data_IF_165209212596
#
_entry.id   IF_165209212596
#
_cell.length_a   1.000
_cell.length_b   1.000
_cell.length_c   1.000
_cell.angle_alpha   90.00
_cell.angle_beta   90.00
_cell.angle_gamma   90.00
#
_symmetry.space_group_name_H-M   'P 1'
#
loop_
_entity.id
_entity.type
_entity.pdbx_description
1 polymer ?
#
# COMPACT_ATOMS: atom_id res chain seq x y z
N UNK A 1 2.81 4.35 19.88
CA UNK A 1 3.75 3.46 19.03
C UNK A 1 2.60 2.74 17.50
N UNK A 2 1.37 2.57 18.15
CA UNK A 2 0.83 2.00 17.24
C UNK A 2 -0.06 2.99 16.20
N UNK A 3 -0.12 4.77 16.62
CA UNK A 3 -0.78 5.23 15.52
C UNK A 3 0.47 5.46 14.91
N UNK A 4 1.72 5.95 15.03
CA UNK A 4 2.60 6.37 14.32
C UNK A 4 2.97 5.52 12.91
N UNK A 5 2.69 4.02 13.42
CA UNK A 5 2.80 2.51 12.80
C UNK A 5 2.21 3.19 11.80
N UNK A 6 0.63 2.91 12.03
CA UNK A 6 -0.23 3.27 10.85
C UNK A 6 -0.59 4.33 10.43
N UNK A 7 -0.08 5.53 10.76
CA UNK A 7 0.24 6.68 9.94
C UNK A 7 1.03 6.28 8.83
N UNK A 8 2.25 5.75 9.13
CA UNK A 8 3.66 5.00 8.33
C UNK A 8 2.90 4.40 7.00
N UNK A 9 2.44 3.45 7.83
CA UNK A 9 1.54 2.18 6.58
C UNK A 9 0.81 2.77 5.81
N UNK A 10 -0.38 3.89 6.61
CA UNK A 10 -1.40 4.63 5.57
C UNK A 10 -0.48 5.75 4.53
N UNK A 11 0.92 6.27 4.71
CA UNK A 11 1.68 7.02 3.82
C UNK A 11 2.33 6.05 2.65
N UNK A 12 2.40 5.35 2.94
CA UNK A 12 3.51 4.27 2.01
C UNK A 12 2.22 3.48 1.24
N UNK A 13 0.66 2.91 1.47
CA UNK A 13 -0.22 2.97 1.12
C UNK A 13 -0.65 3.74 0.11
N UNK A 14 -0.81 5.20 -0.27
CA UNK A 14 -0.94 6.25 -0.83
C UNK A 14 -0.08 6.14 -1.92
N UNK A 15 1.27 5.63 -1.78
CA UNK A 15 2.61 6.14 -2.50
C UNK A 15 2.59 5.02 -2.84
N UNK A 16 1.84 3.40 -3.00
CA UNK A 16 2.03 2.53 -3.66
C UNK A 16 0.61 2.45 -4.74
N UNK A 17 -0.87 2.92 -4.40
CA UNK A 17 -1.70 3.09 -4.74
C UNK A 17 -1.25 4.22 -6.16
N UNK A 18 -0.92 5.25 -5.86
CA UNK A 18 -0.31 6.56 -6.76
C UNK A 18 0.49 5.40 -7.59
N UNK A 19 1.01 5.04 -7.14
CA UNK A 19 2.22 4.36 -8.43
C UNK A 19 1.63 3.04 -8.82
N UNK A 20 0.48 2.59 -8.43
CA UNK A 20 -0.46 1.36 -9.44
C UNK A 20 -1.09 2.35 -10.31
N UNK A 21 -1.59 3.20 -10.08
CA UNK A 21 -2.49 4.16 -11.23
C UNK A 21 -1.38 5.29 -11.90
N UNK A 22 -0.18 5.59 -11.77
CA UNK A 22 0.69 6.29 -12.39
C UNK A 22 1.78 5.02 -13.47
N UNK A 23 2.05 4.01 -12.84
CA UNK A 23 2.46 3.19 -13.62
C UNK A 23 2.04 1.88 -15.17
N UNK A 24 2.72 2.51 -16.13
CA UNK A 24 2.85 1.36 -17.20
C UNK A 24 3.03 0.21 -17.37
N UNK A 25 3.48 -0.23 -16.82
CA UNK A 25 4.16 -1.29 -16.73
C UNK A 25 3.43 -2.61 -16.21
N UNK A 26 2.44 -3.70 -16.70
CA UNK A 26 2.09 -4.29 -16.26
C UNK A 26 2.55 -5.18 -14.96
N UNK A 27 3.63 -5.87 -14.84
CA UNK A 27 4.80 -6.13 -13.98
C UNK A 27 4.80 -5.34 -13.07
N UNK A 28 4.79 -4.28 -13.15
CA UNK A 28 5.16 -2.88 -12.01
C UNK A 28 3.83 -3.34 -11.32
N UNK A 29 3.02 -2.85 -12.07
CA UNK A 29 1.58 -2.87 -11.43
C UNK A 29 1.02 -4.09 -10.35
N UNK A 30 1.31 -5.12 -10.94
CA UNK A 30 1.30 -6.92 -10.27
C UNK A 30 1.93 -6.43 -8.83
N UNK A 31 3.34 -6.25 -8.91
CA UNK A 31 4.07 -5.88 -7.92
C UNK A 31 3.32 -5.18 -6.94
N UNK A 32 3.07 -3.67 -7.24
CA UNK A 32 2.68 -2.84 -6.16
C UNK A 32 1.22 -3.21 -5.69
N UNK A 33 0.38 -3.85 -6.47
CA UNK A 33 -0.71 -4.72 -6.24
C UNK A 33 -0.34 -5.26 -4.81
N UNK A 34 0.25 -6.52 -5.26
CA UNK A 34 0.82 -7.45 -4.17
C UNK A 34 0.91 -7.19 -2.87
N UNK A 35 2.02 -5.32 -2.46
CA UNK A 35 2.32 -4.65 -2.15
C UNK A 35 0.69 -3.84 -0.89
N UNK A 36 0.40 -3.71 -1.98
CA UNK A 36 -0.50 -2.75 -1.59
C UNK A 36 -1.70 -3.55 -0.35
N UNK A 37 -2.33 -4.92 -1.20
CA UNK A 37 -3.33 -5.66 -0.05
C UNK A 37 -2.83 -5.86 1.02
N UNK A 38 -1.82 -6.36 1.47
CA UNK A 38 -1.20 -6.94 3.14
C UNK A 38 -1.07 -5.45 3.50
N UNK A 39 -0.37 -4.68 2.77
CA UNK A 39 -0.63 -2.80 4.04
C UNK A 39 -2.11 -2.21 3.85
N UNK A 40 -3.00 -2.59 3.22
CA UNK A 40 -4.76 -2.65 3.30
C UNK A 40 -5.05 -3.23 4.34
N UNK A 41 -5.10 -4.07 4.70
CA UNK A 41 -5.40 -5.17 5.74
C UNK A 41 -4.54 -4.51 6.97
N UNK A 42 -3.44 -3.98 6.88
CA UNK A 42 -2.28 -3.47 8.22
C UNK A 42 -3.04 -2.45 8.82
N UNK A 43 -3.65 -1.00 7.85
CA UNK A 43 -4.29 0.23 7.79
C UNK A 43 -5.54 -0.39 8.04
N UNK A 44 -6.62 -1.02 8.12
CA UNK A 44 -7.68 -1.35 8.22
C UNK A 44 -7.47 -2.67 9.62
N UNK A 45 -6.74 -2.72 10.49
CA UNK A 45 -6.46 -3.19 11.38
C UNK A 45 -7.59 -5.00 11.06
N UNK A 46 -7.78 -5.70 9.96
CA UNK A 46 -8.40 -6.53 9.47
C UNK A 46 -7.13 -7.80 9.75
N UNK A 47 -7.52 -9.06 10.27
CA UNK A 47 -6.92 -9.82 11.01
C UNK A 47 -7.01 -10.92 10.20
#
# INVERSE_FOLDING_TARGET
MTYVYLAICAAVLLLTVWNLWTEKDWRKQCAAAMVAIPLLLRVLLIK
#
